data_IF_648678469269
#
_entry.id   IF_648678469269
#
_cell.length_a   1.000
_cell.length_b   1.000
_cell.length_c   1.000
_cell.angle_alpha   90.00
_cell.angle_beta   90.00
_cell.angle_gamma   90.00
#
_symmetry.space_group_name_H-M   'P 1'
#
loop_
_entity.id
_entity.type
_entity.pdbx_description
1 polymer ?
#
# COMPACT_ATOMS: atom_id res chain seq x y z
N UNK A 1 -35.54 17.96 9.28
CA UNK A 1 -34.88 18.24 7.54
C UNK A 1 -35.36 16.80 7.33
N UNK A 2 -36.20 16.98 6.10
CA UNK A 2 -36.85 15.74 5.80
C UNK A 2 -35.96 14.55 5.42
N UNK A 3 -36.04 13.48 5.20
CA UNK A 3 -34.86 12.17 4.46
C UNK A 3 -34.53 12.93 2.81
N UNK A 4 -35.46 13.09 2.33
CA UNK A 4 -35.74 13.57 0.74
C UNK A 4 -34.62 14.67 0.44
N UNK A 5 -34.64 15.41 1.43
CA UNK A 5 -33.49 16.48 1.06
C UNK A 5 -32.02 16.29 1.21
N UNK A 6 -31.77 15.43 2.45
CA UNK A 6 -30.59 15.25 2.84
C UNK A 6 -29.92 14.24 1.58
N UNK A 7 -30.76 13.50 0.76
CA UNK A 7 -30.63 12.37 -0.21
C UNK A 7 -30.29 13.07 -1.70
N UNK A 8 -30.80 14.47 -1.88
CA UNK A 8 -31.26 15.27 -2.78
C UNK A 8 -29.18 16.10 -2.60
N UNK A 9 -28.80 16.42 -1.28
CA UNK A 9 -27.81 17.15 -0.88
C UNK A 9 -26.51 16.55 -1.41
N UNK A 10 -26.59 14.89 -0.63
CA UNK A 10 -25.41 14.11 -1.06
C UNK A 10 -25.52 14.05 -2.51
N UNK A 11 -26.20 13.44 -3.12
CA UNK A 11 -25.98 13.23 -4.72
C UNK A 11 -25.57 14.39 -5.23
N UNK A 12 -26.24 15.96 -5.13
CA UNK A 12 -25.32 17.00 -5.54
C UNK A 12 -24.29 17.25 -4.70
N UNK A 13 -23.65 17.17 -3.92
CA UNK A 13 -22.34 17.46 -3.38
C UNK A 13 -21.22 16.29 -4.24
N UNK A 14 -22.08 14.67 -4.32
CA UNK A 14 -20.85 14.06 -5.12
C UNK A 14 -20.77 14.01 -6.89
N UNK A 15 -21.81 14.89 -7.27
CA UNK A 15 -21.48 15.28 -8.75
C UNK A 15 -21.04 16.59 -8.77
N UNK A 16 -20.91 17.20 -7.74
CA UNK A 16 -19.87 18.54 -7.74
C UNK A 16 -18.31 18.43 -7.31
N UNK A 17 -18.37 17.31 -7.16
CA UNK A 17 -16.89 16.82 -6.43
C UNK A 17 -15.85 16.23 -7.61
N UNK A 18 -16.28 15.81 -8.23
CA UNK A 18 -15.62 15.33 -9.30
C UNK A 18 -16.60 14.91 -10.78
N UNK A 19 -16.89 15.93 -11.70
CA UNK A 19 -17.76 15.51 -12.31
C UNK A 19 -17.22 15.34 -13.71
N UNK A 20 -15.78 14.64 -13.62
CA UNK A 20 -15.59 13.96 -14.63
C UNK A 20 -14.21 12.93 -14.71
N UNK A 21 -14.47 12.41 -12.86
CA UNK A 21 -13.72 11.54 -12.37
C UNK A 21 -14.46 10.25 -12.14
N UNK A 22 -14.49 9.22 -12.21
CA UNK A 22 -15.26 7.95 -11.37
C UNK A 22 -14.74 8.21 -9.86
N UNK A 23 -15.27 8.84 -8.72
CA UNK A 23 -14.83 8.97 -7.38
C UNK A 23 -16.10 8.41 -6.64
N UNK A 24 -15.87 7.43 -6.26
CA UNK A 24 -16.79 6.49 -5.26
C UNK A 24 -16.62 7.20 -3.75
N UNK A 25 -17.33 7.84 -3.74
CA UNK A 25 -16.58 8.77 -2.20
C UNK A 25 -17.33 7.77 -0.95
N UNK A 26 -18.80 6.54 -1.58
CA UNK A 26 -18.65 5.88 -0.33
C UNK A 26 -18.54 4.82 -0.28
N UNK A 27 -17.40 4.09 -1.23
CA UNK A 27 -16.59 3.11 -0.93
C UNK A 27 -14.97 3.53 -0.35
N UNK A 28 -14.97 5.30 -0.30
CA UNK A 28 -13.45 5.78 0.83
C UNK A 28 -14.11 5.87 1.84
N UNK A 29 -15.29 6.36 2.38
CA UNK A 29 -15.82 6.06 3.70
C UNK A 29 -16.21 4.83 4.62
N UNK A 30 -16.65 3.64 3.71
CA UNK A 30 -16.62 2.52 3.61
C UNK A 30 -14.91 2.16 4.13
N UNK A 31 -14.09 2.45 3.47
CA UNK A 31 -12.74 2.04 3.93
C UNK A 31 -12.01 2.93 5.02
N UNK A 32 -12.37 4.34 5.03
CA UNK A 32 -12.13 5.14 6.37
C UNK A 32 -12.65 4.16 7.65
N UNK A 33 -14.07 3.91 7.37
CA UNK A 33 -14.76 2.97 8.89
C UNK A 33 -13.58 1.85 8.96
N UNK A 34 -13.52 0.78 8.13
CA UNK A 34 -12.46 -0.33 8.12
C UNK A 34 -11.52 -0.05 8.83
N UNK A 35 -11.17 1.12 8.36
CA UNK A 35 -9.30 1.54 9.03
C UNK A 35 -9.75 2.07 10.15
N UNK A 36 -10.66 3.00 10.57
CA UNK A 36 -10.75 2.89 12.23
C UNK A 36 -10.76 1.78 12.97
N UNK A 37 -11.78 0.99 12.42
CA UNK A 37 -12.37 -0.38 13.12
C UNK A 37 -11.01 -1.08 13.34
N UNK A 38 -10.20 -1.58 12.22
CA UNK A 38 -8.78 -1.96 12.48
C UNK A 38 -7.70 -1.37 13.56
N UNK A 39 -7.70 -0.41 13.20
CA UNK A 39 -6.91 0.61 14.27
C UNK A 39 -7.36 0.48 16.07
N UNK A 40 -8.77 0.47 16.39
CA UNK A 40 -9.45 0.63 17.25
C UNK A 40 -8.93 -1.16 17.70
N UNK A 41 -9.18 -1.74 16.98
CA UNK A 41 -8.97 -3.15 17.47
C UNK A 41 -7.67 -3.53 17.42
N UNK A 42 -6.74 -3.39 16.94
CA UNK A 42 -5.59 -3.51 17.41
C UNK A 42 -5.10 -2.62 18.45
N UNK A 43 -5.84 -1.42 19.53
CA UNK A 43 -5.41 -0.82 19.76
C UNK A 43 -5.92 -1.18 21.19
N UNK A 44 -7.37 -1.73 21.06
CA UNK A 44 -7.96 -2.73 22.21
C UNK A 44 -7.24 -3.58 22.54
N UNK A 45 -6.75 -4.71 21.28
CA UNK A 45 -5.79 -5.93 21.93
C UNK A 45 -4.37 -5.81 22.65
N UNK A 46 -3.79 -4.42 22.26
CA UNK A 46 -2.93 -4.25 22.70
C UNK A 46 -2.94 -3.93 24.41
N UNK A 47 -3.84 -3.06 24.29
CA UNK A 47 -4.85 -2.66 26.13
C UNK A 47 -5.16 -3.81 26.53
N UNK A 48 -5.64 -4.95 25.95
CA UNK A 48 -6.30 -6.00 26.98
C UNK A 48 -5.05 -7.18 26.91
N UNK A 49 -3.92 -7.55 26.22
CA UNK A 49 -3.09 -8.16 26.22
C UNK A 49 -2.12 -7.59 27.77
N UNK A 50 -1.98 -6.10 27.96
CA UNK A 50 -0.79 -5.63 28.74
C UNK A 50 -0.23 -5.88 28.46
N UNK A 51 0.14 -5.89 27.12
CA UNK A 51 2.05 -6.01 26.22
C UNK A 51 2.77 -4.22 26.79
N UNK A 52 3.78 -4.28 26.90
CA UNK A 52 4.21 -3.01 27.41
C UNK A 52 4.43 -2.20 25.69
N UNK A 53 3.92 -1.31 25.55
CA UNK A 53 4.14 0.04 24.81
C UNK A 53 5.24 0.74 24.74
N UNK A 54 6.42 0.25 24.08
CA UNK A 54 7.52 1.45 24.28
C UNK A 54 7.25 3.44 24.24
N UNK A 55 7.45 3.94 25.66
CA UNK A 55 7.42 5.15 25.61
C UNK A 55 8.19 5.81 23.82
N UNK A 56 9.40 5.37 23.54
CA UNK A 56 10.17 5.28 22.53
C UNK A 56 11.09 4.56 21.51
N UNK A 57 10.24 4.50 20.34
CA UNK A 57 10.42 3.34 19.26
C UNK A 57 12.21 3.62 19.05
N UNK A 58 12.42 2.47 19.29
CA UNK A 58 14.04 2.09 18.87
C UNK A 58 14.38 2.79 17.39
N UNK A 59 15.54 3.40 17.34
CA UNK A 59 15.43 4.03 15.67
C UNK A 59 15.93 2.50 14.56
N UNK A 60 16.68 1.42 15.23
CA UNK A 60 16.13 0.37 14.60
C UNK A 60 15.15 0.20 13.84
N UNK A 61 14.15 0.01 14.75
CA UNK A 61 12.88 -0.12 14.73
C UNK A 61 12.32 0.33 13.83
N UNK A 62 12.57 1.85 14.01
CA UNK A 62 11.89 2.81 12.78
C UNK A 62 11.78 2.75 11.43
N UNK A 63 13.62 2.24 11.25
CA UNK A 63 14.35 1.98 9.93
C UNK A 63 13.37 0.89 9.50
N UNK A 64 13.99 -0.14 9.91
CA UNK A 64 13.54 -1.95 9.26
C UNK A 64 11.30 -1.40 8.90
N UNK A 65 11.17 -0.56 10.26
CA UNK A 65 9.40 -0.11 9.37
C UNK A 65 9.19 0.02 8.50
N UNK A 66 10.12 1.28 8.37
CA UNK A 66 10.52 2.25 6.93
C UNK A 66 10.28 1.64 5.53
N UNK A 67 11.60 1.16 5.90
CA UNK A 67 11.99 0.08 4.62
C UNK A 67 11.47 -1.12 4.50
N UNK A 68 10.61 -2.05 5.24
CA UNK A 68 9.86 -3.15 5.19
C UNK A 68 8.36 -1.88 4.50
N UNK A 69 7.80 -1.39 5.21
CA UNK A 69 6.56 -0.75 5.05
C UNK A 69 6.64 -0.74 3.31
N UNK A 70 7.86 0.10 2.86
CA UNK A 70 7.90 0.38 1.55
C UNK A 70 7.84 -0.19 0.56
N UNK A 71 9.23 -1.66 0.59
CA UNK A 71 9.15 -2.85 -0.11
C UNK A 71 7.53 -3.69 0.08
N UNK A 72 6.84 -3.92 1.12
CA UNK A 72 6.13 -4.59 1.13
C UNK A 72 4.58 -4.27 0.61
N UNK A 73 4.47 -2.87 0.67
CA UNK A 73 3.32 -1.90 -0.04
C UNK A 73 3.87 -2.04 -1.73
N UNK A 74 4.79 -1.51 -1.94
CA UNK A 74 5.08 -1.99 -3.53
C UNK A 74 5.01 -3.59 -4.13
N UNK A 75 5.52 -4.35 -3.43
CA UNK A 75 5.47 -6.06 -3.77
C UNK A 75 3.81 -6.10 -3.48
N UNK A 76 2.91 -5.83 -2.76
CA UNK A 76 1.28 -5.89 -2.70
C UNK A 76 0.59 -5.01 -3.76
N UNK A 77 1.28 -4.29 -4.41
CA UNK A 77 0.76 -2.93 -5.71
C UNK A 77 1.30 -3.22 -7.19
N UNK A 78 2.45 -3.91 -6.86
CA UNK A 78 3.10 -3.32 -8.34
C UNK A 78 3.82 -4.72 -8.43
N UNK A 79 3.94 -5.88 -7.99
CA UNK A 79 4.73 -6.27 -8.42
C UNK A 79 4.41 -7.87 -9.35
N UNK A 80 4.70 -8.26 -10.34
CA UNK A 80 3.58 -9.20 -11.07
C UNK A 80 3.14 -10.30 -10.65
N UNK A 81 4.00 -10.99 -9.56
CA UNK A 81 3.68 -12.69 -8.91
C UNK A 81 3.07 -12.62 -8.00
N UNK A 82 2.33 -10.83 -7.69
CA UNK A 82 1.19 -10.48 -6.64
C UNK A 82 -0.60 -10.22 -7.59
N UNK A 83 0.35 -9.87 -8.98
CA UNK A 83 -1.46 -9.88 -9.56
C UNK A 83 -2.66 -10.74 -9.90
N UNK A 84 -2.35 -11.91 -9.37
CA UNK A 84 -3.98 -12.86 -8.93
C UNK A 84 -4.53 -12.13 -7.70
N UNK A 85 -3.34 -11.43 -6.77
CA UNK A 85 -4.65 -10.56 -5.45
C UNK A 85 -5.12 -9.69 -6.36
N UNK A 86 -4.37 -8.86 -7.46
CA UNK A 86 -5.29 -7.70 -7.77
C UNK A 86 -6.31 -7.86 -9.32
N UNK A 87 -6.25 -8.55 -9.62
CA UNK A 87 -6.64 -9.38 -11.31
C UNK A 87 -8.36 -9.23 -11.13
N UNK A 88 -8.77 -9.32 -9.46
CA UNK A 88 -10.54 -9.13 -9.41
C UNK A 88 -11.31 -7.60 -9.50
N UNK A 89 -9.83 -6.92 -9.29
CA UNK A 89 -10.18 -5.70 -8.80
C UNK A 89 -9.71 -4.23 -9.92
N UNK A 90 -8.48 -4.69 -10.57
CA UNK A 90 -7.87 -4.59 -11.32
C UNK A 90 -7.71 -4.92 -13.01
N UNK A 91 -7.14 -4.10 -13.98
CA UNK A 91 -6.42 -4.75 -15.48
C UNK A 91 -5.32 -4.22 -15.46
N UNK A 92 -4.69 -5.34 -15.94
CA UNK A 92 -2.76 -4.84 -16.60
C UNK A 92 -3.17 -3.80 -17.75
N UNK A 93 -2.42 -3.21 -17.40
CA UNK A 93 -2.16 -1.79 -18.48
C UNK A 93 -1.00 -1.79 -19.16
N UNK A 94 0.54 -1.87 -18.26
CA UNK A 94 1.62 -2.10 -18.97
C UNK A 94 2.91 -2.42 -18.15
N UNK A 95 3.93 -2.78 -18.63
CA UNK A 95 5.09 -3.46 -17.87
C UNK A 95 5.75 -1.68 -17.02
N UNK A 96 6.16 -1.87 -15.74
CA UNK A 96 6.38 -1.13 -15.00
C UNK A 96 8.23 -1.25 -14.71
N UNK A 97 8.77 -2.07 -15.17
CA UNK A 97 10.22 -2.52 -15.20
C UNK A 97 10.25 -2.77 -13.82
N UNK A 98 11.55 -3.71 -14.03
CA UNK A 98 11.51 -4.65 -12.36
C UNK A 98 11.05 -5.20 -12.15
N UNK A 99 10.35 -6.23 -12.72
CA UNK A 99 9.36 -7.15 -12.80
C UNK A 99 7.95 -6.91 -12.22
N UNK A 100 7.29 -5.64 -12.00
CA UNK A 100 6.29 -4.55 -11.52
C UNK A 100 5.48 -3.91 -13.06
N UNK A 101 4.44 -4.44 -12.56
CA UNK A 101 3.20 -4.19 -13.63
C UNK A 101 2.87 -2.92 -13.22
N UNK A 102 2.24 -1.66 -14.30
CA UNK A 102 0.98 -0.63 -13.79
C UNK A 102 -0.12 -1.76 -14.44
N UNK A 103 -1.36 -1.25 -13.58
CA UNK A 103 -2.62 -2.00 -13.70
C UNK A 103 -3.66 -0.49 -13.18
N UNK A 104 -5.02 -0.79 -13.83
CA UNK A 104 -5.55 0.07 -13.94
C UNK A 104 -7.19 -0.10 -13.27
N UNK A 105 -7.69 0.11 -12.31
CA UNK A 105 -8.38 0.13 -11.32
C UNK A 105 -10.21 -0.08 -12.66
N UNK A 106 -10.90 -1.36 -11.92
CA UNK A 106 -11.76 -1.51 -12.77
C UNK A 106 -13.40 -0.47 -12.59
N UNK A 107 -13.75 0.20 -13.10
CA UNK A 107 -14.59 1.08 -13.43
C UNK A 107 -15.82 0.83 -12.93
N UNK A 108 -15.78 -0.47 -13.52
CA UNK A 108 -17.89 -1.08 -13.42
C UNK A 108 -17.05 -2.13 -12.52
N UNK A 109 -18.37 -2.01 -11.40
CA UNK A 109 -18.78 -2.65 -10.11
C UNK A 109 -19.15 -1.99 -8.84
N UNK A 110 -19.51 -2.31 -8.03
CA UNK A 110 -19.54 -1.43 -6.48
C UNK A 110 -18.71 -0.82 -6.34
N UNK A 111 -18.81 0.36 -5.56
CA UNK A 111 -18.28 1.55 -5.29
C UNK A 111 -17.14 0.66 -4.05
N UNK A 112 -17.28 -0.08 -3.38
CA UNK A 112 -16.16 -0.82 -2.55
C UNK A 112 -15.55 -1.80 -3.38
N UNK A 113 -15.69 -2.12 -4.73
CA UNK A 113 -14.78 -2.97 -5.24
C UNK A 113 -13.78 -2.28 -5.89
N UNK A 114 -14.11 -0.65 -6.76
CA UNK A 114 -13.47 -0.09 -7.00
C UNK A 114 -12.35 1.00 -5.81
N UNK A 115 -13.73 1.09 -4.67
CA UNK A 115 -12.22 1.46 -3.92
C UNK A 115 -11.02 0.26 -2.87
N UNK A 116 -11.07 -0.74 -3.70
CA UNK A 116 -10.41 -1.76 -3.23
C UNK A 116 -9.07 -1.86 -4.44
N UNK A 117 -9.72 -1.63 -5.48
CA UNK A 117 -9.29 -1.76 -6.53
C UNK A 117 -8.16 -0.45 -6.71
N UNK A 118 -8.21 0.39 -6.34
CA UNK A 118 -7.43 1.91 -5.79
C UNK A 118 -6.65 1.52 -4.53
N UNK A 119 -7.17 1.09 -3.44
CA UNK A 119 -6.37 0.50 -2.34
C UNK A 119 -4.87 -0.26 -2.69
N UNK A 120 -5.58 -1.57 -3.74
CA UNK A 120 -4.46 -2.68 -3.63
C UNK A 120 -3.25 -2.12 -5.15
N UNK A 121 -3.88 -0.84 -6.06
CA UNK A 121 -3.12 -0.35 -7.05
C UNK A 121 -2.05 0.14 -6.52
N UNK A 122 -2.51 1.65 -5.51
CA UNK A 122 -1.81 2.56 -4.84
C UNK A 122 -1.31 2.09 -3.74
N UNK A 123 0.34 1.87 -3.97
CA UNK A 123 1.39 1.44 -2.81
C UNK A 123 1.69 2.79 -1.90
N UNK A 124 1.08 3.90 -1.88
CA UNK A 124 0.66 4.65 -0.96
C UNK A 124 -0.28 4.78 -0.30
N UNK A 125 -1.34 4.24 -0.34
CA UNK A 125 -3.05 3.73 0.25
C UNK A 125 -2.39 2.55 0.90
N UNK A 126 -1.87 1.33 0.17
CA UNK A 126 -1.36 0.38 0.95
C UNK A 126 -0.22 0.73 2.39
N UNK A 127 0.49 1.64 2.13
CA UNK A 127 1.26 1.87 3.08
C UNK A 127 1.25 1.80 4.36
N UNK A 128 -0.23 2.96 4.54
CA UNK A 128 -0.67 3.22 6.15
C UNK A 128 -1.16 2.21 6.41
N UNK A 129 -1.60 0.94 5.48
CA UNK A 129 -2.27 -0.15 6.71
C UNK A 129 -0.74 -1.05 6.47
N UNK A 130 -0.45 -1.32 6.04
CA UNK A 130 1.20 -1.66 5.85
C UNK A 130 1.86 -1.41 7.35
N UNK A 131 2.01 -0.27 7.49
CA UNK A 131 2.33 0.57 8.41
C UNK A 131 1.45 0.27 10.01
N UNK A 132 0.71 0.03 9.72
CA UNK A 132 -0.31 0.03 11.45
C UNK A 132 -0.50 -1.20 11.48
N UNK A 133 -0.13 -2.20 10.49
CA UNK A 133 -0.24 -3.81 11.00
C UNK A 133 1.10 -4.54 11.66
N UNK A 134 2.79 -3.74 10.51
CA UNK A 134 3.60 -4.15 11.23
C UNK A 134 4.08 -3.56 12.31
N UNK A 135 3.03 -2.10 13.18
CA UNK A 135 3.53 -1.61 13.84
C UNK A 135 2.48 -1.95 15.17
N UNK A 136 1.68 -2.34 14.92
CA UNK A 136 0.26 -3.25 15.81
C UNK A 136 1.20 -4.65 16.25
N UNK A 137 1.83 -5.15 15.06
CA UNK A 137 2.88 -6.84 14.91
C UNK A 137 4.14 -6.01 16.47
N UNK A 138 4.34 -5.21 16.18
CA UNK A 138 5.84 -4.99 16.77
C UNK A 138 5.58 -5.11 18.46
N UNK A 139 3.99 -5.03 18.62
CA UNK A 139 3.93 -4.94 20.06
C UNK A 139 3.11 -6.34 20.73
N UNK A 140 2.50 -6.95 19.37
CA UNK A 140 1.97 -8.56 19.77
C UNK A 140 2.62 -9.04 19.83
N UNK A 141 3.62 -9.20 18.60
CA UNK A 141 4.64 -10.28 18.04
C UNK A 141 5.43 -9.41 17.86
N UNK A 142 6.41 -9.50 19.02
CA UNK A 142 7.74 -8.23 18.19
C UNK A 142 8.63 -9.59 17.59
N UNK A 143 9.33 -10.79 17.76
CA UNK A 143 9.76 -11.56 17.32
C UNK A 143 9.47 -11.71 15.92
N UNK A 144 8.33 -12.25 15.64
CA UNK A 144 7.55 -12.68 14.55
C UNK A 144 8.13 -11.03 13.43
N UNK A 145 7.80 -10.02 14.00
CA UNK A 145 7.09 -9.01 12.77
C UNK A 145 8.87 -8.01 12.52
N UNK A 146 9.65 -8.00 13.58
CA UNK A 146 11.25 -7.96 13.71
C UNK A 146 11.51 -9.21 12.43
N UNK A 147 11.31 -10.20 12.19
CA UNK A 147 12.00 -11.11 11.26
C UNK A 147 11.49 -10.75 9.95
N UNK A 148 10.17 -10.61 9.85
CA UNK A 148 9.34 -9.79 8.80
C UNK A 148 10.05 -9.20 8.16
N UNK A 149 10.03 -8.01 9.07
CA UNK A 149 10.58 -6.75 8.46
C UNK A 149 12.10 -6.48 8.30
N UNK A 150 13.01 -7.60 8.90
CA UNK A 150 14.31 -7.90 8.49
C UNK A 150 13.79 -8.66 7.65
N UNK A 151 13.72 -9.60 6.66
CA UNK A 151 13.42 -10.15 5.03
C UNK A 151 13.02 -9.24 4.64
N UNK A 152 12.51 -8.70 4.72
CA UNK A 152 11.59 -7.23 3.51
C UNK A 152 12.49 -6.70 3.22
N UNK A 153 13.16 -5.65 4.34
CA UNK A 153 13.96 -5.24 4.44
C UNK A 153 15.55 -5.50 3.52
N UNK A 154 15.93 -7.05 3.40
CA UNK A 154 16.88 -7.68 2.64
C UNK A 154 16.64 -7.60 1.26
N UNK A 155 14.98 -8.01 0.90
CA UNK A 155 14.72 -7.52 -0.23
C UNK A 155 14.75 -6.23 -0.73
N UNK A 156 14.65 -5.39 -0.37
CA UNK A 156 14.53 -4.10 -0.75
C UNK A 156 16.15 -3.83 -1.25
N UNK A 157 17.32 -3.82 -0.01
CA UNK A 157 18.93 -4.31 -0.44
C UNK A 157 18.88 -4.61 -1.63
N UNK A 158 18.56 -5.90 -1.97
CA UNK A 158 18.78 -6.69 -3.05
C UNK A 158 18.31 -6.13 -4.20
N UNK A 159 16.94 -5.43 -4.34
CA UNK A 159 16.29 -4.99 -5.49
C UNK A 159 17.22 -4.02 -5.86
N UNK A 160 17.74 -2.88 -4.90
CA UNK A 160 18.54 -2.21 -4.66
C UNK A 160 20.05 -2.19 -6.03
N UNK A 161 20.67 -3.49 -5.21
CA UNK A 161 21.80 -3.74 -5.84
C UNK A 161 21.77 -4.25 -7.34
N UNK A 162 20.63 -5.08 -7.60
CA UNK A 162 20.21 -5.38 -9.14
C UNK A 162 20.27 -4.11 -9.98
N UNK A 163 19.58 -3.21 -9.41
CA UNK A 163 19.01 -1.87 -9.98
C UNK A 163 20.31 -1.16 -10.32
N UNK A 164 21.70 -0.78 -9.00
CA UNK A 164 23.16 -0.89 -9.33
C UNK A 164 23.65 -1.15 -10.20
N UNK A 165 23.83 -2.67 -9.85
CA UNK A 165 24.48 -3.69 -11.05
C UNK A 165 24.32 -3.16 -12.51
N UNK A 166 22.39 -3.14 -12.66
CA UNK A 166 22.13 -2.88 -13.95
C UNK A 166 22.49 -1.36 -14.88
N UNK A 167 22.83 -0.48 -13.91
CA UNK A 167 23.62 0.92 -13.88
C UNK A 167 24.70 0.93 -14.17
N UNK A 168 25.39 -0.02 -13.50
CA UNK A 168 27.33 -0.13 -13.93
C UNK A 168 27.61 -1.08 -15.39
N UNK A 169 26.03 -2.01 -15.98
CA UNK A 169 26.45 -2.39 -17.09
C UNK A 169 26.34 -1.68 -18.10
N UNK A 170 25.03 -0.30 -17.92
CA UNK A 170 25.11 0.30 -18.72
C UNK A 170 25.91 1.42 -19.33
N UNK A 171 26.21 1.83 -18.14
CA UNK A 171 27.83 2.58 -18.06
C UNK A 171 29.02 1.69 -19.01
N UNK A 172 29.29 0.50 -18.35
CA UNK A 172 30.93 -0.01 -19.30
C UNK A 172 30.25 -0.22 -20.76
N UNK A 173 29.11 -0.39 -21.25
CA UNK A 173 28.65 -0.50 -22.42
C UNK A 173 28.86 0.58 -23.13
N UNK A 174 27.74 1.48 -22.82
CA UNK A 174 27.78 2.89 -23.11
C UNK A 174 29.04 3.85 -23.66
N UNK A 175 30.64 3.52 -22.70
CA UNK A 175 31.74 3.98 -23.07
C UNK A 175 32.23 3.53 -23.99
N UNK A 176 32.04 2.12 -24.29
CA UNK A 176 32.09 1.17 -25.50
C UNK A 176 31.96 1.70 -26.89
N UNK A 177 30.62 1.95 -27.11
CA UNK A 177 30.18 2.83 -28.24
C UNK A 177 30.70 4.15 -28.31
N UNK A 178 31.31 4.93 -27.06
CA UNK A 178 31.47 6.14 -27.45
C UNK A 178 32.85 6.28 -28.29
N UNK A 179 33.94 5.02 -27.85
CA UNK A 179 35.28 5.26 -28.66
C UNK A 179 35.49 4.10 -29.99
N UNK A 180 34.30 3.83 -30.34
CA UNK A 180 34.23 3.36 -31.41
C UNK A 180 33.95 4.20 -32.75
#
# INVERSE_FOLDING_TARGET
MTESGLKQKVTRLRQAYAPHEHRPLGGYLAAMGTYAGVTASIAALVRATGRPVPERPAPGDVVLLAVATHKLSRLLSKDAVTSPLRAPFTRYDRPSGSGEVMEQVRDQGSATRHAIGELLSCPFCLAVWVATGLTGGLVLAPRLTRLVATALTAVAASDFLQMGYAMAQQAAEGGRHAEA
#
